data_IF_766207787254
#
_entry.id   IF_766207787254
#
_cell.length_a   1.000
_cell.length_b   1.000
_cell.length_c   1.000
_cell.angle_alpha   90.00
_cell.angle_beta   90.00
_cell.angle_gamma   90.00
#
_symmetry.space_group_name_H-M   'P 1'
#
loop_
_entity.id
_entity.type
_entity.pdbx_description
1 polymer ?
#
# COMPACT_ATOMS: atom_id res chain seq x y z
N UNK A 1 -48.06 -30.09 -44.73
CA UNK A 1 -47.62 -29.06 -45.47
C UNK A 1 -45.95 -29.38 -44.91
N UNK A 2 -45.43 -30.23 -45.69
CA UNK A 2 -43.81 -29.01 -46.24
C UNK A 2 -43.22 -28.23 -45.67
N UNK A 3 -41.76 -28.28 -45.45
CA UNK A 3 -40.61 -28.52 -46.26
C UNK A 3 -39.75 -28.59 -45.54
N UNK A 4 -38.77 -29.09 -46.12
CA UNK A 4 -37.17 -29.93 -45.70
C UNK A 4 -36.55 -28.32 -46.19
N UNK A 5 -35.89 -27.80 -45.49
CA UNK A 5 -34.20 -28.00 -45.91
C UNK A 5 -33.43 -27.74 -45.81
N UNK A 6 -32.23 -29.34 -46.45
CA UNK A 6 -31.29 -29.51 -46.10
C UNK A 6 -30.04 -28.53 -46.99
N UNK A 7 -29.19 -27.72 -46.34
CA UNK A 7 -27.78 -26.76 -47.29
C UNK A 7 -26.82 -27.95 -46.69
N UNK A 8 -26.32 -28.94 -47.37
CA UNK A 8 -25.03 -29.20 -47.44
C UNK A 8 -24.37 -28.09 -48.13
N UNK A 9 -23.02 -27.87 -48.40
CA UNK A 9 -22.17 -27.40 -49.38
C UNK A 9 -20.79 -27.79 -48.97
N UNK A 10 -20.03 -28.25 -50.06
CA UNK A 10 -18.72 -28.81 -49.76
C UNK A 10 -17.84 -27.95 -49.95
N UNK A 11 -16.20 -28.12 -49.13
CA UNK A 11 -14.89 -27.82 -49.93
C UNK A 11 -14.27 -28.17 -49.25
N UNK A 12 -13.36 -29.20 -49.73
CA UNK A 12 -12.12 -30.45 -50.01
C UNK A 12 -10.63 -28.80 -49.97
N UNK A 13 -10.03 -29.08 -48.65
CA UNK A 13 -8.98 -28.81 -48.95
C UNK A 13 -7.94 -27.87 -49.51
N UNK A 14 -6.63 -27.72 -49.13
CA UNK A 14 -5.90 -28.29 -48.71
C UNK A 14 -4.99 -28.08 -47.72
N UNK A 15 -4.25 -28.88 -47.09
CA UNK A 15 -3.27 -29.01 -46.36
C UNK A 15 -1.87 -27.77 -46.56
N UNK A 16 -1.59 -26.36 -46.06
CA UNK A 16 -0.74 -25.82 -46.15
C UNK A 16 0.21 -26.00 -44.61
N UNK A 17 1.20 -27.03 -44.70
CA UNK A 17 2.25 -26.85 -44.19
C UNK A 17 3.08 -25.53 -44.01
N UNK A 18 2.57 -25.08 -42.68
CA UNK A 18 4.29 -23.84 -42.36
C UNK A 18 4.10 -23.59 -41.05
N UNK A 19 5.16 -23.91 -40.93
CA UNK A 19 6.75 -23.88 -39.83
C UNK A 19 6.10 -22.93 -38.46
N UNK A 20 5.58 -23.54 -37.58
CA UNK A 20 5.70 -22.93 -35.83
C UNK A 20 7.37 -22.24 -35.91
N UNK A 21 7.28 -20.76 -35.66
CA UNK A 21 7.80 -20.39 -35.16
C UNK A 21 7.32 -20.27 -33.50
N UNK A 22 8.03 -21.14 -32.95
CA UNK A 22 8.19 -21.25 -31.61
C UNK A 22 8.62 -19.36 -31.33
N UNK A 23 8.36 -18.49 -30.61
CA UNK A 23 8.90 -17.22 -30.36
C UNK A 23 9.06 -17.63 -29.19
N UNK A 24 10.48 -17.67 -28.25
CA UNK A 24 10.86 -17.50 -27.12
C UNK A 24 10.08 -16.04 -26.92
N UNK A 25 8.94 -16.18 -26.02
CA UNK A 25 8.31 -14.95 -24.88
C UNK A 25 9.34 -14.80 -23.95
N UNK A 26 10.07 -13.89 -24.68
CA UNK A 26 10.89 -12.88 -23.87
C UNK A 26 10.08 -12.74 -22.56
N UNK A 27 9.87 -12.96 -21.28
CA UNK A 27 9.09 -13.08 -20.16
C UNK A 27 9.65 -11.19 -20.36
N UNK A 28 8.41 -11.00 -19.95
CA UNK A 28 8.21 -9.16 -19.55
C UNK A 28 9.24 -9.22 -18.89
N UNK A 29 9.99 -7.96 -18.53
CA UNK A 29 11.04 -7.33 -17.66
C UNK A 29 10.30 -7.09 -16.52
N UNK A 30 9.95 -8.10 -15.53
CA UNK A 30 9.38 -7.84 -14.28
C UNK A 30 10.50 -7.13 -13.86
N UNK A 31 9.66 -5.58 -13.87
CA UNK A 31 9.90 -4.45 -13.37
C UNK A 31 9.93 -4.71 -11.89
N UNK A 32 11.46 -4.17 -11.61
CA UNK A 32 11.33 -5.30 -10.25
C UNK A 32 10.63 -3.38 -9.03
N UNK A 33 9.49 -4.43 -8.80
CA UNK A 33 8.89 -3.62 -7.99
C UNK A 33 9.81 -3.79 -6.43
N UNK A 34 9.75 -2.10 -6.26
CA UNK A 34 10.94 -2.49 -5.09
C UNK A 34 11.01 -3.47 -4.05
N UNK A 35 11.79 -3.95 -3.36
CA UNK A 35 11.80 -5.06 -2.43
C UNK A 35 11.31 -4.28 -1.76
N UNK A 36 10.05 -5.31 -1.14
CA UNK A 36 9.21 -5.13 -0.13
C UNK A 36 9.63 -4.13 1.14
N UNK A 37 10.35 -4.64 1.71
CA UNK A 37 11.29 -4.08 2.81
C UNK A 37 11.61 -2.24 2.21
N UNK A 38 12.14 -2.14 1.24
CA UNK A 38 12.64 -0.65 0.99
C UNK A 38 11.59 0.34 1.11
N UNK A 39 10.57 -0.27 0.57
CA UNK A 39 9.52 0.90 0.35
C UNK A 39 8.62 0.74 1.94
N UNK A 40 8.71 -0.37 2.41
CA UNK A 40 8.29 0.07 4.09
C UNK A 40 9.03 0.77 5.06
N UNK A 41 10.43 0.44 5.05
CA UNK A 41 11.21 1.25 5.80
C UNK A 41 11.09 3.19 5.43
N UNK A 42 10.61 3.27 4.19
CA UNK A 42 10.29 4.95 3.39
C UNK A 42 9.55 5.34 3.95
N UNK A 43 8.06 4.39 3.98
CA UNK A 43 7.00 5.07 4.80
C UNK A 43 6.55 5.21 5.92
N UNK A 44 7.38 4.56 7.00
CA UNK A 44 7.53 4.56 8.24
C UNK A 44 8.55 5.35 8.55
N UNK A 45 9.68 5.91 7.98
CA UNK A 45 10.38 7.28 7.56
C UNK A 45 9.57 8.67 7.37
N UNK A 46 8.99 8.20 6.72
CA UNK A 46 7.74 9.60 6.32
C UNK A 46 6.69 10.39 7.13
N UNK A 47 6.59 9.07 7.95
CA UNK A 47 5.47 9.39 9.07
C UNK A 47 6.24 9.74 9.99
N UNK A 48 7.88 9.60 10.64
CA UNK A 48 7.98 9.72 11.66
C UNK A 48 8.92 11.14 11.47
N UNK A 49 9.34 11.81 9.79
CA UNK A 49 9.83 12.74 9.80
C UNK A 49 8.89 13.66 10.13
N UNK A 50 7.46 13.60 9.66
CA UNK A 50 6.48 14.44 9.52
C UNK A 50 6.25 14.63 11.02
N UNK A 51 6.12 14.04 12.01
CA UNK A 51 5.61 14.02 13.34
C UNK A 51 6.57 14.90 14.31
N UNK A 52 8.50 14.31 13.68
CA UNK A 52 9.46 15.16 14.01
C UNK A 52 9.51 16.39 13.62
N UNK A 53 8.80 17.08 12.54
CA UNK A 53 8.93 18.10 11.83
C UNK A 53 7.66 19.15 11.86
N UNK A 54 6.91 18.37 11.91
CA UNK A 54 5.46 19.30 12.77
C UNK A 54 5.45 20.22 13.99
N UNK A 55 5.02 21.29 13.61
CA UNK A 55 5.44 22.52 14.83
C UNK A 55 4.72 22.27 15.75
N UNK A 56 3.33 21.63 15.56
CA UNK A 56 2.24 21.70 16.50
C UNK A 56 2.45 20.55 17.46
N UNK A 57 3.04 19.09 17.02
CA UNK A 57 3.60 17.99 17.23
C UNK A 57 4.82 18.79 18.49
N UNK A 58 5.71 19.22 17.78
CA UNK A 58 7.06 19.32 18.55
C UNK A 58 6.51 20.22 20.36
N UNK A 59 5.41 21.47 19.67
CA UNK A 59 4.91 22.11 21.05
C UNK A 59 4.31 20.93 22.05
N UNK A 60 3.68 20.33 21.41
CA UNK A 60 2.54 19.62 22.50
C UNK A 60 3.65 18.34 22.91
N UNK A 61 4.14 17.74 22.33
CA UNK A 61 4.99 16.71 22.69
C UNK A 61 6.62 17.19 23.03
N UNK A 62 7.13 18.52 23.35
CA UNK A 62 8.04 18.87 23.47
C UNK A 62 9.32 18.15 24.28
N UNK A 63 8.36 17.84 25.46
CA UNK A 63 9.08 17.16 26.87
C UNK A 63 9.52 15.53 26.41
N UNK A 64 8.25 14.86 25.25
CA UNK A 64 8.45 13.76 24.85
C UNK A 64 8.73 13.20 23.92
N UNK A 65 9.26 14.14 22.65
CA UNK A 65 9.22 13.87 21.57
C UNK A 65 10.55 12.94 21.10
N UNK A 66 11.46 12.91 21.66
CA UNK A 66 12.71 12.23 21.53
C UNK A 66 12.10 10.75 21.71
N UNK A 67 11.11 10.91 22.77
CA UNK A 67 10.87 9.14 23.45
C UNK A 67 9.73 8.98 22.87
N UNK A 68 9.17 9.23 21.58
CA UNK A 68 7.86 8.50 20.76
C UNK A 68 8.91 7.60 20.26
N UNK A 69 8.54 6.23 20.55
CA UNK A 69 8.63 5.07 20.14
C UNK A 69 7.85 4.81 18.44
N UNK A 70 8.58 4.53 17.45
CA UNK A 70 8.13 3.61 15.86
C UNK A 70 8.28 2.63 16.12
N UNK A 71 8.03 1.25 16.05
CA UNK A 71 7.74 0.38 15.84
C UNK A 71 6.81 -0.56 14.80
N UNK A 72 7.70 -1.12 13.97
CA UNK A 72 6.54 -2.08 12.84
C UNK A 72 6.09 -3.39 13.22
N UNK A 73 4.75 -3.15 13.34
CA UNK A 73 4.07 -4.68 14.64
C UNK A 73 4.04 -5.52 13.12
N UNK A 74 3.31 -5.12 11.80
CA UNK A 74 3.08 -5.97 10.71
C UNK A 74 3.77 -5.22 9.97
N UNK A 75 3.29 -5.76 8.56
CA UNK A 75 3.88 -5.13 7.15
C UNK A 75 3.02 -3.49 6.71
N UNK A 76 2.12 -4.15 7.28
CA UNK A 76 1.53 -2.53 6.57
C UNK A 76 0.65 -2.24 8.36
N UNK A 77 1.06 -1.93 9.19
CA UNK A 77 1.16 -1.57 10.28
C UNK A 77 2.55 -1.16 11.01
N UNK A 78 2.28 0.20 11.79
CA UNK A 78 2.83 1.22 12.58
C UNK A 78 2.68 1.55 13.61
N UNK A 79 2.75 0.71 15.37
CA UNK A 79 3.14 1.32 16.17
C UNK A 79 3.50 2.84 16.56
N UNK A 80 3.20 3.71 17.07
CA UNK A 80 3.35 4.84 17.55
C UNK A 80 3.31 4.90 18.61
N UNK A 81 3.86 5.00 19.92
CA UNK A 81 3.77 4.82 21.23
C UNK A 81 4.27 6.12 21.84
N UNK A 82 3.70 7.31 22.33
CA UNK A 82 3.51 8.36 23.11
C UNK A 82 4.18 8.91 24.72
N UNK A 83 3.64 7.59 25.04
CA UNK A 83 3.51 7.77 26.53
C UNK A 83 2.46 9.22 27.10
N UNK A 84 1.96 9.78 26.73
CA UNK A 84 0.96 10.87 26.25
C UNK A 84 -0.14 11.42 25.45
N UNK A 85 -1.28 11.21 26.40
CA UNK A 85 -2.82 11.04 25.49
C UNK A 85 -2.80 12.27 24.78
N UNK A 86 -2.38 13.50 25.31
CA UNK A 86 -2.40 15.22 24.28
C UNK A 86 -1.27 15.03 23.33
N UNK A 87 -0.06 14.38 23.35
CA UNK A 87 0.61 13.90 22.12
C UNK A 87 0.20 12.84 21.15
N UNK A 88 -0.30 12.11 21.36
CA UNK A 88 -0.87 10.84 20.44
C UNK A 88 -1.71 11.77 20.27
N UNK A 89 -3.02 12.31 20.78
CA UNK A 89 -4.28 13.24 19.86
C UNK A 89 -3.90 14.24 18.92
N UNK A 90 -2.32 14.62 19.30
CA UNK A 90 -1.68 16.08 18.62
C UNK A 90 -1.32 15.13 16.86
N UNK A 91 -1.11 14.22 17.29
CA UNK A 91 -0.01 13.47 16.50
C UNK A 91 -1.16 13.10 15.04
N UNK A 92 -2.63 12.54 15.99
CA UNK A 92 -3.37 12.39 14.76
C UNK A 92 -4.01 12.96 14.06
N UNK A 93 -4.47 14.33 15.13
CA UNK A 93 -4.94 15.49 13.89
C UNK A 93 -3.71 16.41 12.96
N UNK A 94 -2.32 16.67 13.44
CA UNK A 94 -1.63 17.62 13.02
C UNK A 94 -0.75 16.42 11.88
N UNK A 95 -0.66 15.34 11.78
CA UNK A 95 -0.12 14.25 10.72
C UNK A 95 -1.23 13.25 10.17
N UNK A 96 -1.46 12.37 11.04
CA UNK A 96 -2.57 11.25 10.52
C UNK A 96 -3.83 11.77 9.58
N UNK A 97 -4.37 12.72 10.48
CA UNK A 97 -5.82 12.79 9.72
C UNK A 97 -5.36 13.64 8.36
N UNK A 98 -4.20 14.26 7.93
CA UNK A 98 -3.99 14.50 6.96
C UNK A 98 -3.62 13.42 5.71
N UNK A 99 -2.78 12.88 5.88
CA UNK A 99 -2.55 11.19 5.47
C UNK A 99 -3.48 10.55 5.01
N UNK A 100 -4.30 10.34 5.68
CA UNK A 100 -5.49 9.74 5.54
C UNK A 100 -6.29 10.10 4.58
N UNK A 101 -6.17 11.65 4.31
CA UNK A 101 -7.44 12.35 3.95
C UNK A 101 -6.59 12.09 2.39
N UNK A 102 -5.31 12.19 2.37
CA UNK A 102 -4.46 12.09 0.88
C UNK A 102 -4.62 10.70 0.86
N UNK A 103 -4.74 9.54 1.13
CA UNK A 103 -5.08 8.33 0.93
C UNK A 103 -3.04 7.52 1.08
N UNK A 104 -2.95 8.26 2.09
CA UNK A 104 -1.11 8.00 1.74
C UNK A 104 -1.28 6.15 3.33
N UNK A 105 -2.31 6.77 4.11
CA UNK A 105 -2.40 5.88 4.60
C UNK A 105 -4.30 5.23 4.79
N UNK A 106 -4.57 4.14 5.50
CA UNK A 106 -5.84 3.52 4.60
C UNK A 106 -6.33 3.88 6.39
N UNK A 107 -6.08 3.87 7.65
CA UNK A 107 -6.82 4.17 8.70
C UNK A 107 -5.33 4.60 9.83
N UNK A 108 -6.16 4.72 10.79
CA UNK A 108 -5.49 4.70 12.33
C UNK A 108 -6.26 4.49 13.50
N UNK A 109 -5.67 4.26 14.25
CA UNK A 109 -6.75 3.99 15.51
C UNK A 109 -5.93 3.80 16.82
N UNK A 110 -6.38 4.73 17.37
CA UNK A 110 -5.82 5.29 18.81
C UNK A 110 -6.58 4.48 19.81
N UNK A 111 -5.38 3.57 20.62
CA UNK A 111 -5.35 2.95 21.76
C UNK A 111 -5.26 3.42 23.22
N UNK A 112 -6.11 4.25 23.57
CA UNK A 112 -6.05 5.19 24.59
C UNK A 112 -5.62 4.29 26.21
N UNK A 113 -5.83 3.29 26.50
CA UNK A 113 -5.36 2.61 27.32
C UNK A 113 -3.51 2.74 27.73
N UNK A 114 -2.98 2.73 26.04
CA UNK A 114 -1.85 2.84 26.33
C UNK A 114 -1.17 3.51 25.51
N UNK A 115 -1.42 5.20 25.33
CA UNK A 115 -1.57 6.22 24.68
C UNK A 115 -0.48 5.88 23.32
N UNK A 116 -1.03 4.73 22.68
CA UNK A 116 -0.36 3.99 21.61
C UNK A 116 -0.75 4.72 19.96
N UNK A 117 -0.49 4.95 19.22
CA UNK A 117 -1.61 4.80 17.61
C UNK A 117 -1.15 3.78 16.60
N UNK A 118 -2.38 3.07 16.22
CA UNK A 118 -1.75 2.53 15.50
C UNK A 118 -1.98 2.58 13.93
N UNK A 119 -1.13 3.20 13.36
CA UNK A 119 -1.15 3.41 11.68
C UNK A 119 -1.17 2.21 10.72
N UNK A 120 -1.99 2.33 9.66
CA UNK A 120 -2.40 1.17 8.86
C UNK A 120 -2.28 1.76 7.21
N UNK A 121 -1.36 1.11 6.76
CA UNK A 121 -0.95 1.72 4.92
C UNK A 121 -1.84 1.23 4.49
#
# INVERSE_FOLDING_TARGET
SRDSIERSNDSDLPSSNLERPTRPSTPPIRRSTPSQPEQEDKRVKDIRDQIVGNQEVKKMCSQIINNIKFEVTSRDKLLITTRNNSCAYTIMQAVLQPQLSAGKIRTYEYSGDRENVIVTF
#
